data_IF_614690835460
#
_entry.id   IF_614690835460
#
_cell.length_a   1.000
_cell.length_b   1.000
_cell.length_c   1.000
_cell.angle_alpha   90.00
_cell.angle_beta   90.00
_cell.angle_gamma   90.00
#
_symmetry.space_group_name_H-M   'P 1'
#
loop_
_entity.id
_entity.type
_entity.pdbx_description
1 polymer ?
#
# COMPACT_ATOMS: atom_id res chain seq x y z
N UNK A 1 27.79 -17.68 1.16
CA UNK A 1 26.11 -17.89 1.69
C UNK A 1 25.97 -16.27 1.34
N UNK A 2 24.51 -16.57 0.95
CA UNK A 2 24.16 -15.03 0.21
C UNK A 2 23.14 -14.56 1.56
N UNK A 3 23.24 -13.19 2.27
CA UNK A 3 22.73 -12.63 2.87
C UNK A 3 21.76 -11.89 2.56
N UNK A 4 20.48 -11.87 3.01
CA UNK A 4 19.10 -11.15 2.67
C UNK A 4 18.23 -10.16 3.73
N UNK A 5 18.92 -9.00 3.75
CA UNK A 5 18.35 -8.16 4.88
C UNK A 5 16.72 -8.02 4.11
N UNK A 6 15.89 -7.59 5.77
CA UNK A 6 14.26 -7.32 5.61
C UNK A 6 14.52 -6.17 6.90
N UNK A 7 13.87 -5.16 5.93
CA UNK A 7 13.52 -3.49 6.63
C UNK A 7 12.23 -4.09 7.71
N UNK A 8 12.86 -4.48 9.18
CA UNK A 8 11.51 -4.05 10.23
C UNK A 8 11.23 -3.25 10.85
N UNK A 9 10.42 -2.80 11.84
CA UNK A 9 10.02 -1.85 12.93
C UNK A 9 9.38 -0.93 12.07
N UNK A 10 8.54 -1.06 11.24
CA UNK A 10 7.92 0.01 10.45
C UNK A 10 6.24 -0.33 9.71
N UNK A 11 5.66 -1.49 10.81
CA UNK A 11 4.39 -1.59 10.86
C UNK A 11 4.11 -1.85 11.81
N UNK A 12 2.40 -1.18 12.11
CA UNK A 12 1.99 -1.00 13.01
C UNK A 12 0.67 -2.33 13.27
N UNK A 13 0.50 -3.18 12.19
CA UNK A 13 -0.28 -4.15 12.35
C UNK A 13 0.42 -5.49 12.78
N UNK A 14 -0.34 -5.71 13.98
CA UNK A 14 0.18 -6.97 14.82
C UNK A 14 -0.60 -8.40 14.15
N UNK A 15 -0.16 -9.41 14.10
CA UNK A 15 -0.61 -10.47 14.51
C UNK A 15 -1.41 -11.09 15.17
N UNK A 16 -2.73 -12.08 15.04
CA UNK A 16 -3.37 -12.20 15.38
C UNK A 16 -2.99 -13.44 17.13
N UNK A 17 -3.89 -13.28 17.99
CA UNK A 17 -3.23 -14.48 19.20
C UNK A 17 -3.26 -15.75 18.77
N UNK A 18 -3.90 -16.05 17.42
CA UNK A 18 -4.48 -17.02 17.41
C UNK A 18 -2.73 -18.09 16.12
N UNK A 19 -2.45 -17.12 15.75
CA UNK A 19 -1.47 -16.80 14.88
C UNK A 19 0.15 -17.07 15.71
N UNK A 20 -0.25 -16.07 16.94
CA UNK A 20 1.30 -16.30 17.95
C UNK A 20 0.89 -17.38 18.41
N UNK A 21 -0.37 -17.95 18.89
CA UNK A 21 -0.27 -19.53 20.06
C UNK A 21 0.08 -20.56 18.73
N UNK A 22 -0.02 -20.93 17.48
CA UNK A 22 0.34 -21.85 16.83
C UNK A 22 1.60 -21.66 15.90
N UNK A 23 2.19 -20.59 16.27
CA UNK A 23 4.10 -20.45 16.10
C UNK A 23 4.66 -19.86 17.25
N UNK A 24 4.25 -19.99 18.44
CA UNK A 24 4.59 -19.64 19.68
C UNK A 24 6.32 -20.17 19.77
N UNK A 25 6.85 -21.27 19.13
CA UNK A 25 8.12 -21.73 19.53
C UNK A 25 8.89 -21.10 18.49
N UNK A 26 8.48 -20.83 16.85
CA UNK A 26 9.30 -20.13 16.11
C UNK A 26 9.57 -18.85 16.47
N UNK A 27 8.53 -17.87 17.08
CA UNK A 27 8.55 -16.83 17.02
C UNK A 27 9.19 -15.97 18.34
N UNK A 28 9.73 -16.93 19.60
CA UNK A 28 10.35 -16.87 20.97
C UNK A 28 11.91 -16.26 20.36
N UNK A 29 12.30 -16.34 19.45
CA UNK A 29 13.63 -15.13 19.26
C UNK A 29 13.65 -14.61 18.92
N UNK A 30 12.27 -13.73 19.06
CA UNK A 30 12.10 -12.18 18.43
C UNK A 30 12.36 -11.36 20.02
N UNK A 31 12.49 -12.10 20.88
CA UNK A 31 12.93 -11.34 22.07
C UNK A 31 14.23 -10.99 22.42
N UNK A 32 15.00 -11.59 21.89
CA UNK A 32 15.97 -11.03 21.44
C UNK A 32 16.22 -9.27 20.82
N UNK A 33 15.20 -9.37 20.43
CA UNK A 33 14.95 -8.06 19.90
C UNK A 33 14.04 -7.02 20.30
N UNK A 34 13.97 -7.17 21.60
CA UNK A 34 13.12 -6.66 22.75
C UNK A 34 10.92 -6.39 22.23
N UNK A 35 10.87 -7.52 21.55
CA UNK A 35 9.29 -7.28 20.90
C UNK A 35 9.20 -7.99 22.27
N UNK A 36 7.47 -7.44 22.42
CA UNK A 36 6.63 -7.73 23.28
C UNK A 36 5.79 -9.40 22.55
N UNK A 37 5.95 -10.69 23.34
CA UNK A 37 5.63 -11.52 22.62
C UNK A 37 3.94 -11.31 22.92
N UNK A 38 3.14 -10.43 23.47
CA UNK A 38 1.75 -9.56 23.60
C UNK A 38 1.28 -8.83 22.23
N UNK A 39 2.38 -8.54 21.72
CA UNK A 39 2.42 -7.92 20.27
C UNK A 39 3.24 -8.15 19.21
N UNK A 40 3.35 -8.71 18.45
CA UNK A 40 4.43 -9.37 17.20
C UNK A 40 3.69 -8.25 15.59
N UNK A 41 4.37 -7.58 15.76
CA UNK A 41 4.12 -7.03 14.19
C UNK A 41 4.51 -7.85 12.86
N UNK A 42 3.16 -7.51 11.86
CA UNK A 42 3.26 -8.48 11.01
C UNK A 42 5.05 -8.30 9.97
N UNK A 43 5.77 -7.39 10.16
CA UNK A 43 6.98 -6.99 9.40
C UNK A 43 7.90 -8.01 10.69
N UNK A 44 7.99 -8.26 12.02
CA UNK A 44 8.97 -9.26 12.38
C UNK A 44 8.69 -10.41 12.31
N UNK A 45 6.73 -10.83 12.07
CA UNK A 45 6.12 -12.12 11.85
C UNK A 45 7.01 -13.01 10.65
N UNK A 46 7.09 -12.23 9.25
CA UNK A 46 7.48 -12.00 8.09
C UNK A 46 9.01 -12.59 8.59
N UNK A 47 9.77 -11.96 9.27
CA UNK A 47 11.08 -11.66 9.04
C UNK A 47 11.14 -13.57 10.37
N UNK A 48 10.31 -13.60 10.83
CA UNK A 48 10.55 -14.45 11.51
C UNK A 48 10.66 -16.36 10.52
N UNK A 49 9.28 -15.75 10.05
CA UNK A 49 9.14 -17.26 8.97
C UNK A 49 9.79 -17.13 7.67
N UNK A 50 10.63 -16.04 7.41
CA UNK A 50 11.95 -16.07 6.24
C UNK A 50 12.91 -15.81 7.02
N UNK A 51 13.29 -16.15 7.83
CA UNK A 51 14.80 -16.77 8.81
C UNK A 51 14.37 -18.01 8.98
N UNK A 52 12.90 -18.82 9.30
CA UNK A 52 12.84 -20.40 9.05
C UNK A 52 13.38 -20.65 7.76
N UNK A 53 12.74 -20.52 7.07
CA UNK A 53 12.63 -21.13 5.48
C UNK A 53 13.85 -20.98 4.78
N UNK A 54 14.76 -19.73 5.19
CA UNK A 54 16.04 -19.05 4.19
C UNK A 54 16.72 -20.24 4.81
N UNK A 55 17.08 -19.94 6.30
CA UNK A 55 18.80 -20.72 7.02
C UNK A 55 18.06 -22.39 6.31
N UNK A 56 17.13 -22.94 6.23
CA UNK A 56 16.99 -24.15 5.56
C UNK A 56 17.58 -24.13 4.17
N UNK A 57 17.87 -23.21 3.81
CA UNK A 57 17.75 -22.74 1.92
C UNK A 57 19.71 -22.92 1.85
N UNK A 58 20.56 -22.43 2.94
CA UNK A 58 21.47 -21.73 2.90
C UNK A 58 21.39 -20.07 2.72
N UNK A 59 20.42 -19.24 3.41
CA UNK A 59 20.51 -17.96 3.51
C UNK A 59 20.77 -17.70 4.67
N UNK A 60 21.64 -16.23 4.87
CA UNK A 60 21.34 -15.65 5.80
C UNK A 60 20.35 -14.84 5.78
N UNK A 61 19.43 -14.38 7.42
CA UNK A 61 18.57 -13.50 7.09
C UNK A 61 18.90 -12.53 8.46
N UNK A 62 18.94 -11.19 7.88
CA UNK A 62 19.47 -10.45 9.10
C UNK A 62 18.32 -9.23 8.97
N UNK A 63 17.91 -8.81 10.12
CA UNK A 63 17.13 -7.59 10.50
C UNK A 63 17.74 -6.41 9.96
N UNK A 64 16.93 -5.55 9.05
CA UNK A 64 17.37 -3.74 9.70
C UNK A 64 16.57 -3.26 9.80
N UNK A 65 16.75 -2.15 11.20
CA UNK A 65 16.02 -1.31 11.76
C UNK A 65 15.97 0.06 11.05
N UNK A 66 14.99 0.45 10.96
CA UNK A 66 14.55 1.27 10.06
C UNK A 66 15.27 3.02 10.66
N UNK A 67 14.97 3.10 11.89
CA UNK A 67 15.22 4.09 12.67
C UNK A 67 17.03 4.24 12.82
N UNK A 68 17.73 3.05 13.09
CA UNK A 68 19.18 2.98 13.21
C UNK A 68 19.60 2.97 12.06
N UNK A 69 19.20 2.80 11.33
CA UNK A 69 19.68 1.71 9.26
C UNK A 69 21.14 2.87 9.07
N UNK A 70 22.25 1.94 8.63
CA UNK A 70 23.28 2.52 8.87
C UNK A 70 23.25 1.89 6.92
N UNK A 71 24.50 2.61 5.96
CA UNK A 71 24.97 2.05 4.93
C UNK A 71 25.67 0.54 4.96
N UNK A 72 26.57 0.76 5.85
CA UNK A 72 26.90 -0.63 6.57
C UNK A 72 26.20 -1.65 6.57
N UNK A 73 25.31 -1.35 7.18
CA UNK A 73 24.29 -2.51 7.12
C UNK A 73 23.68 -2.66 6.59
N UNK A 74 23.30 -2.33 5.29
CA UNK A 74 22.68 -2.48 4.08
C UNK A 74 23.74 -3.25 3.64
N UNK A 75 25.09 -2.98 3.44
CA UNK A 75 26.12 -3.36 2.09
C UNK A 75 26.60 -4.79 2.80
N UNK A 76 26.53 -5.44 4.00
CA UNK A 76 26.35 -6.78 4.63
C UNK A 76 25.44 -7.70 3.51
N UNK A 77 24.40 -7.07 2.81
CA UNK A 77 23.15 -7.72 2.05
C UNK A 77 23.88 -7.84 0.56
N UNK A 78 23.22 -9.16 0.04
CA UNK A 78 23.31 -9.39 -1.31
C UNK A 78 22.15 -8.92 -1.60
N UNK A 79 20.71 -8.82 -0.90
CA UNK A 79 18.99 -8.54 -1.36
C UNK A 79 18.86 -7.77 0.08
N UNK A 80 18.09 -6.56 -0.39
CA UNK A 80 17.07 -6.07 0.70
C UNK A 80 15.83 -6.00 0.11
N UNK A 81 14.81 -6.18 1.52
CA UNK A 81 13.21 -6.48 1.04
C UNK A 81 12.50 -5.18 1.65
N UNK A 82 12.47 -4.43 1.59
CA UNK A 82 11.64 -3.13 1.94
C UNK A 82 10.02 -3.22 1.73
N UNK A 83 9.28 -3.88 3.08
CA UNK A 83 7.86 -4.79 2.91
C UNK A 83 7.03 -3.20 3.10
N UNK A 84 7.55 -2.64 4.20
CA UNK A 84 6.22 -1.54 5.07
C UNK A 84 6.93 -0.08 5.22
N UNK A 85 8.01 0.17 4.95
CA UNK A 85 8.99 1.29 5.44
C UNK A 85 8.50 2.68 4.75
N UNK A 86 8.00 2.34 3.26
CA UNK A 86 7.56 3.23 2.36
C UNK A 86 6.79 4.66 3.40
N UNK A 87 5.64 4.36 3.67
CA UNK A 87 4.73 4.95 3.98
C UNK A 87 4.53 5.06 5.67
N UNK A 88 4.69 4.04 6.37
CA UNK A 88 5.09 4.41 7.67
C UNK A 88 6.83 5.02 7.98
N UNK A 89 7.24 5.31 7.14
CA UNK A 89 8.55 6.54 7.42
C UNK A 89 7.99 8.06 7.41
N UNK A 90 7.23 7.97 6.19
CA UNK A 90 6.71 9.47 6.46
C UNK A 90 5.26 9.67 7.29
N UNK A 91 4.84 8.73 8.00
CA UNK A 91 3.97 9.14 8.77
C UNK A 91 4.39 8.82 10.00
N UNK A 92 5.01 8.35 10.59
CA UNK A 92 5.79 8.33 11.62
C UNK A 92 7.19 9.34 11.85
N UNK A 93 8.14 9.19 11.25
CA UNK A 93 9.58 10.10 10.86
C UNK A 93 9.44 11.35 10.31
N UNK A 94 8.16 11.00 9.55
CA UNK A 94 7.91 12.32 8.86
C UNK A 94 8.97 12.56 7.60
N UNK A 95 9.26 13.69 6.24
CA UNK A 95 9.73 13.70 5.34
C UNK A 95 11.25 13.60 5.42
N UNK A 96 11.73 14.06 6.24
CA UNK A 96 13.62 14.09 6.97
C UNK A 96 14.04 12.91 6.98
N UNK A 97 12.84 11.32 7.98
CA UNK A 97 12.95 10.15 8.37
C UNK A 97 13.35 9.56 6.84
N UNK A 98 11.59 9.75 6.17
CA UNK A 98 11.80 9.18 4.67
C UNK A 98 13.24 9.56 4.16
N UNK A 99 13.37 10.93 3.71
CA UNK A 99 14.56 11.16 3.17
C UNK A 99 15.96 10.83 3.60
N UNK A 100 15.92 10.09 4.86
CA UNK A 100 17.28 9.90 5.32
C UNK A 100 17.19 8.27 4.79
N UNK A 101 16.20 7.34 5.19
CA UNK A 101 16.46 6.03 4.46
C UNK A 101 16.54 5.72 3.01
N UNK A 102 15.66 6.71 2.19
CA UNK A 102 15.71 7.12 0.44
C UNK A 102 17.33 7.49 0.43
N UNK A 103 17.97 7.79 1.41
CA UNK A 103 19.36 8.33 0.48
C UNK A 103 20.57 7.06 1.39
N UNK A 104 20.04 6.61 2.24
CA UNK A 104 21.08 4.86 2.40
C UNK A 104 20.74 4.04 1.73
N UNK A 105 19.17 3.65 1.19
CA UNK A 105 18.55 2.50 0.62
C UNK A 105 19.23 2.97 -1.07
N UNK A 106 19.40 4.52 -1.93
CA UNK A 106 20.07 4.69 -2.87
C UNK A 106 21.52 4.40 -3.04
N UNK A 107 22.31 4.53 -1.81
CA UNK A 107 23.77 4.28 -2.21
C UNK A 107 23.94 2.91 -2.08
N UNK A 108 23.46 1.90 -1.00
CA UNK A 108 23.56 0.75 -0.97
C UNK A 108 24.32 -0.16 -2.08
N UNK A 109 24.98 -1.42 -2.01
CA UNK A 109 25.48 -2.30 -3.41
C UNK A 109 24.43 -3.38 -3.03
N UNK A 110 23.69 -3.44 -2.06
CA UNK A 110 22.93 -4.39 -2.34
C UNK A 110 21.48 -4.44 -3.39
N UNK A 111 21.37 -5.10 -4.19
CA UNK A 111 19.67 -5.29 -4.65
C UNK A 111 18.01 -4.48 -3.44
N UNK A 112 18.28 -3.84 -4.01
CA UNK A 112 16.66 -3.00 -2.91
C UNK A 112 15.61 -3.70 -3.45
N UNK A 113 14.22 -3.93 -3.00
CA UNK A 113 12.96 -5.12 -3.90
C UNK A 113 11.66 -3.98 -2.47
N UNK A 114 10.89 -3.73 -3.13
CA UNK A 114 11.19 -2.96 -4.64
C UNK A 114 11.68 -1.88 -4.35
N UNK A 115 12.50 -1.50 -5.94
CA UNK A 115 13.87 -0.77 -6.27
C UNK A 115 13.09 0.56 -6.05
N UNK A 116 14.03 1.60 -5.20
CA UNK A 116 13.82 2.84 -4.98
C UNK A 116 12.81 3.59 -6.42
N UNK A 117 12.90 3.14 -7.57
CA UNK A 117 12.15 4.03 -8.26
C UNK A 117 10.63 3.50 -8.22
N UNK A 118 10.53 2.35 -8.27
CA UNK A 118 8.99 1.62 -7.92
C UNK A 118 8.29 2.23 -6.53
N UNK A 119 8.97 2.20 -5.22
CA UNK A 119 8.23 2.60 -4.23
C UNK A 119 8.18 3.73 -4.33
N UNK A 120 9.09 5.25 -5.10
CA UNK A 120 8.37 6.24 -5.07
C UNK A 120 7.39 6.49 -6.16
N UNK A 121 7.09 5.65 -6.65
CA UNK A 121 5.96 5.52 -7.75
C UNK A 121 4.72 5.37 -7.33
N UNK A 122 4.91 4.37 -6.51
CA UNK A 122 3.63 3.70 -5.81
C UNK A 122 3.16 4.69 -4.44
N UNK A 123 4.38 5.27 -3.79
CA UNK A 123 3.79 5.94 -2.03
C UNK A 123 3.29 7.36 -3.01
N UNK A 124 3.59 7.96 -4.75
CA UNK A 124 3.67 9.07 -4.81
C UNK A 124 2.25 8.83 -5.51
N UNK A 125 1.01 8.79 -4.88
CA UNK A 125 -0.20 8.57 -5.64
C UNK A 125 -0.62 9.53 -6.45
N UNK A 126 -0.08 10.89 -6.79
CA UNK A 126 -0.44 11.28 -8.59
C UNK A 126 0.44 10.90 -9.49
N UNK A 127 1.66 10.14 -9.21
CA UNK A 127 2.33 9.43 -10.40
C UNK A 127 1.79 8.21 -10.95
N UNK A 128 1.34 7.30 -9.95
CA UNK A 128 0.57 5.90 -10.66
C UNK A 128 -1.09 6.22 -10.80
N UNK A 129 -1.73 7.50 -10.37
CA UNK A 129 -3.00 7.94 -11.04
C UNK A 129 -3.13 8.16 -12.63
N UNK A 130 -2.09 9.42 -12.74
CA UNK A 130 -1.93 9.66 -13.71
C UNK A 130 -0.93 8.82 -14.90
N UNK A 131 -0.30 7.53 -14.92
CA UNK A 131 0.17 6.19 -15.15
C UNK A 131 -1.04 5.94 -15.64
N UNK A 132 -1.52 5.16 -14.90
CA UNK A 132 -2.92 4.56 -15.33
C UNK A 132 -3.89 5.08 -15.64
N UNK A 133 -4.20 6.33 -15.87
CA UNK A 133 -5.04 7.21 -16.95
C UNK A 133 -4.27 6.95 -18.05
N UNK A 134 -3.34 7.71 -18.22
CA UNK A 134 -2.56 7.26 -19.68
C UNK A 134 -2.32 6.47 -20.04
N UNK A 135 -2.43 4.94 -19.27
CA UNK A 135 -2.79 3.29 -20.11
C UNK A 135 -4.02 3.13 -20.59
N UNK A 136 -5.24 4.38 -19.97
CA UNK A 136 -6.57 3.59 -20.12
C UNK A 136 -7.25 3.16 -19.07
N UNK A 137 -6.47 3.08 -18.05
CA UNK A 137 -7.24 2.46 -17.14
C UNK A 137 -8.54 3.68 -16.56
N UNK A 138 -9.84 2.82 -15.54
CA UNK A 138 -10.59 3.08 -14.95
C UNK A 138 -10.09 3.51 -13.53
N UNK A 139 -9.89 5.29 -13.96
CA UNK A 139 -9.54 5.37 -12.24
C UNK A 139 -10.86 6.93 -12.03
N UNK A 140 -11.26 7.33 -10.64
CA UNK A 140 -12.35 8.39 -10.58
C UNK A 140 -11.69 9.58 -11.16
N UNK A 141 -12.16 10.52 -11.77
CA UNK A 141 -12.27 11.64 -12.23
C UNK A 141 -11.26 12.42 -11.17
N UNK A 142 -9.91 12.81 -11.50
CA UNK A 142 -8.79 13.61 -10.90
C UNK A 142 -8.03 14.71 -11.40
N UNK A 143 -8.57 15.71 -10.11
CA UNK A 143 -7.34 16.95 -10.34
C UNK A 143 -6.03 17.07 -9.34
N UNK A 144 -5.02 16.82 -9.99
CA UNK A 144 -3.66 16.99 -9.42
C UNK A 144 -3.61 18.54 -8.97
N UNK A 145 -3.64 18.88 -7.71
CA UNK A 145 -3.14 19.85 -7.27
C UNK A 145 -1.84 19.91 -6.32
N UNK A 146 -0.89 21.07 -6.89
CA UNK A 146 -0.21 21.61 -5.78
C UNK A 146 -0.30 22.46 -5.21
N UNK A 147 -0.22 22.69 -3.64
CA UNK A 147 -0.71 23.49 -2.42
C UNK A 147 -0.03 25.07 -2.59
N UNK A 148 1.49 25.03 -3.54
CA UNK A 148 2.28 25.63 -3.30
C UNK A 148 1.43 26.99 -4.70
N UNK A 149 1.23 26.14 -5.74
CA UNK A 149 1.28 27.23 -7.01
C UNK A 149 -0.23 26.48 -7.76
N UNK A 150 -1.24 26.23 -6.86
CA UNK A 150 -2.66 26.58 -7.52
C UNK A 150 -3.48 27.75 -7.97
N UNK A 151 -4.19 27.84 -8.40
CA UNK A 151 -5.18 28.15 -9.50
C UNK A 151 -6.54 27.71 -9.15
N UNK A 152 -7.17 28.80 -7.84
CA UNK A 152 -8.74 28.28 -7.54
C UNK A 152 -9.64 28.41 -8.75
N UNK A 153 -9.78 28.93 -9.08
CA UNK A 153 -10.79 29.08 -10.75
C UNK A 153 -10.77 27.65 -11.36
N UNK A 154 -9.38 27.00 -11.77
CA UNK A 154 -9.17 25.78 -12.13
C UNK A 154 -10.12 24.74 -11.61
N UNK A 155 -9.54 25.02 -10.12
CA UNK A 155 -10.22 23.47 -9.40
C UNK A 155 -11.82 24.03 -9.72
N UNK A 156 -12.10 25.14 -9.40
CA UNK A 156 -13.71 24.94 -9.32
C UNK A 156 -14.56 24.85 -10.75
N UNK A 157 -13.63 25.27 -11.94
CA UNK A 157 -13.47 24.81 -13.07
C UNK A 157 -13.96 23.26 -13.37
N UNK A 158 -13.02 22.63 -12.51
CA UNK A 158 -13.10 21.34 -12.98
C UNK A 158 -14.08 20.43 -12.06
N UNK A 159 -14.32 20.65 -10.46
CA UNK A 159 -15.44 20.55 -9.70
C UNK A 159 -16.57 20.85 -10.65
N UNK A 160 -16.87 21.91 -10.78
CA UNK A 160 -18.02 22.55 -12.15
C UNK A 160 -18.16 21.68 -13.35
N UNK A 161 -17.85 21.32 -14.21
CA UNK A 161 -17.43 20.16 -15.08
C UNK A 161 -18.28 19.32 -14.83
N UNK A 162 -17.29 18.54 -13.74
CA UNK A 162 -17.99 17.03 -13.34
C UNK A 162 -19.31 17.04 -12.34
N UNK A 163 -19.97 18.22 -12.11
CA UNK A 163 -20.87 18.05 -12.00
C UNK A 163 -20.82 17.57 -9.96
N UNK A 164 -19.65 17.66 -9.39
CA UNK A 164 -19.39 17.62 -7.72
C UNK A 164 -19.74 18.16 -6.55
N UNK A 165 -20.79 17.31 -5.96
CA UNK A 165 -21.47 18.32 -5.06
C UNK A 165 -20.64 17.96 -3.79
N UNK A 166 -20.12 16.91 -3.61
CA UNK A 166 -19.26 16.54 -2.37
C UNK A 166 -17.43 16.08 -3.55
N UNK A 167 -16.36 16.79 -2.76
CA UNK A 167 -15.44 15.71 -3.31
C UNK A 167 -14.26 15.16 -1.98
N UNK A 168 -13.51 14.81 -1.87
CA UNK A 168 -12.39 14.05 -1.38
C UNK A 168 -11.32 15.04 -1.94
N UNK A 169 -10.15 15.37 -1.00
CA UNK A 169 -9.01 15.29 -1.04
C UNK A 169 -8.32 14.86 -0.25
N UNK A 170 -6.73 14.28 -0.81
CA UNK A 170 -5.93 13.03 -0.14
C UNK A 170 -4.80 13.48 -0.47
N UNK A 171 -4.08 13.90 0.47
CA UNK A 171 -2.51 14.09 0.32
C UNK A 171 -1.72 12.86 -0.67
N UNK A 172 -0.75 13.29 -1.03
CA UNK A 172 0.06 11.89 -2.24
C UNK A 172 0.83 10.92 -1.15
N UNK A 173 1.04 11.26 -0.56
CA UNK A 173 1.99 10.08 0.70
C UNK A 173 1.37 9.60 2.02
N UNK A 174 -0.46 9.79 1.90
CA UNK A 174 -0.23 8.99 3.44
C UNK A 174 -1.27 8.20 3.40
N UNK A 175 -0.79 7.15 4.47
CA UNK A 175 -1.85 5.83 4.07
C UNK A 175 -2.72 6.50 5.84
N UNK A 176 -3.76 5.14 6.36
CA UNK A 176 -4.31 5.70 7.40
C UNK A 176 -4.90 6.89 7.72
N UNK A 177 -5.32 7.33 6.19
CA UNK A 177 -6.07 8.85 6.31
C UNK A 177 -5.89 9.86 6.59
N UNK A 178 -4.63 9.81 7.39
CA UNK A 178 -4.12 11.43 8.08
C UNK A 178 -4.26 12.01 6.45
N UNK A 179 -4.63 13.44 6.79
CA UNK A 179 -4.72 14.44 5.74
C UNK A 179 -5.87 14.40 4.63
N UNK A 180 -6.70 13.36 4.73
CA UNK A 180 -7.73 12.80 3.95
C UNK A 180 -9.16 13.35 4.66
N UNK A 181 -9.68 14.56 3.60
CA UNK A 181 -10.87 14.91 3.82
C UNK A 181 -11.63 15.31 2.81
N UNK A 182 -12.96 15.33 3.66
CA UNK A 182 -14.50 15.10 2.60
C UNK A 182 -14.97 16.36 2.78
N UNK A 183 -15.42 16.86 1.67
CA UNK A 183 -15.78 18.49 1.92
C UNK A 183 -17.37 18.30 0.95
N UNK A 184 -18.34 18.32 1.60
CA UNK A 184 -19.59 18.52 1.49
C UNK A 184 -20.06 19.55 1.32
N UNK A 185 -20.77 19.92 0.44
CA UNK A 185 -21.35 21.14 -0.55
C UNK A 185 -20.20 21.97 -0.73
N UNK A 186 -19.47 21.43 -1.64
CA UNK A 186 -18.41 22.51 -2.03
C UNK A 186 -18.51 23.81 -2.07
N UNK A 187 -17.79 24.77 -1.59
CA UNK A 187 -17.60 26.16 -1.74
C UNK A 187 -16.05 26.48 -2.05
N UNK A 188 -15.71 27.46 -2.75
CA UNK A 188 -14.15 27.90 -2.97
C UNK A 188 -13.47 27.84 -1.73
N UNK A 189 -14.01 28.92 -0.71
CA UNK A 189 -13.65 28.45 0.18
C UNK A 189 -13.49 27.50 0.94
N UNK A 190 -13.93 26.82 1.35
CA UNK A 190 -13.72 25.86 2.10
C UNK A 190 -12.70 24.45 1.17
N UNK A 191 -12.42 24.63 -0.14
CA UNK A 191 -11.26 24.17 -0.47
C UNK A 191 -9.84 24.91 -0.80
N UNK A 192 -10.17 26.09 -0.48
CA UNK A 192 -9.01 27.23 -0.16
C UNK A 192 -8.83 27.05 1.22
N UNK A 193 -9.34 26.84 2.07
CA UNK A 193 -9.06 26.95 3.65
C UNK A 193 -8.19 25.72 4.02
N UNK A 194 -9.03 24.13 2.79
CA UNK A 194 -7.88 22.76 3.36
C UNK A 194 -6.26 23.21 2.48
N UNK A 195 -6.80 23.79 0.95
CA UNK A 195 -5.38 23.70 0.56
C UNK A 195 -3.99 24.27 0.93
N UNK A 196 -4.62 25.57 1.78
CA UNK A 196 -4.03 26.50 2.96
C UNK A 196 -3.20 25.75 4.01
N UNK A 197 -4.57 25.11 4.64
CA UNK A 197 -3.70 23.79 5.65
C UNK A 197 -2.43 22.93 5.25
N UNK A 198 -2.95 22.13 3.91
CA UNK A 198 -1.99 21.24 3.33
C UNK A 198 -0.30 21.74 3.05
N UNK A 199 -1.01 22.83 2.38
CA UNK A 199 0.67 23.74 2.53
C UNK A 199 1.59 24.24 3.66
N UNK A 200 0.96 24.26 5.12
CA UNK A 200 1.39 24.78 5.82
C UNK A 200 2.09 23.17 6.69
N UNK A 201 1.30 22.06 6.15
CA UNK A 201 2.16 21.08 6.44
C UNK A 201 2.99 20.75 5.79
N UNK A 202 3.22 21.17 4.68
CA UNK A 202 4.24 20.73 3.94
C UNK A 202 3.69 19.90 2.37
N UNK A 203 2.89 19.58 2.02
CA UNK A 203 2.68 18.73 1.23
C UNK A 203 2.44 19.30 0.14
N UNK A 204 3.39 18.58 -0.96
CA UNK A 204 3.36 19.02 -2.20
C UNK A 204 2.72 18.30 -3.38
N UNK A 205 2.03 17.65 -3.47
CA UNK A 205 0.83 17.69 -3.94
C UNK A 205 -0.31 16.72 -3.22
N UNK A 206 -1.59 16.71 -3.46
CA UNK A 206 -3.09 16.09 -3.09
C UNK A 206 -3.58 16.18 -4.27
N UNK A 207 -4.35 15.28 -4.56
CA UNK A 207 -5.53 14.75 -4.88
C UNK A 207 -6.74 15.33 -4.84
N UNK A 208 -7.73 15.74 -5.69
CA UNK A 208 -8.84 16.06 -5.56
C UNK A 208 -10.08 15.02 -6.08
N UNK A 209 -10.61 14.16 -5.71
CA UNK A 209 -11.68 13.25 -6.32
C UNK A 209 -12.74 13.23 -5.97
N UNK A 210 -14.00 13.14 -6.91
CA UNK A 210 -15.60 13.22 -6.04
C UNK A 210 -15.59 12.56 -4.80
N UNK A 211 -16.51 12.83 -4.22
CA UNK A 211 -17.03 11.89 -2.75
C UNK A 211 -18.04 11.02 -3.55
N UNK A 212 -18.01 9.83 -3.34
CA UNK A 212 -18.57 8.71 -4.18
C UNK A 212 -19.65 8.11 -2.61
N UNK A 213 -21.18 8.51 -2.65
CA UNK A 213 -21.72 7.81 -1.34
C UNK A 213 -21.80 6.42 -1.46
N UNK A 214 -22.02 5.86 -2.67
CA UNK A 214 -21.80 4.64 -3.05
C UNK A 214 -20.59 3.68 -2.62
N UNK A 215 -19.72 4.80 -2.39
CA UNK A 215 -18.04 3.68 -1.65
C UNK A 215 -18.55 3.33 -0.37
N UNK A 216 -18.95 3.59 0.37
CA UNK A 216 -19.73 3.08 2.11
C UNK A 216 -20.77 2.46 1.86
N UNK A 217 -21.38 2.39 0.66
CA UNK A 217 -22.65 1.00 0.30
C UNK A 217 -22.64 -0.26 -0.07
N UNK A 218 -21.27 0.08 -1.20
CA UNK A 218 -21.07 -1.46 -2.17
C UNK A 218 -19.53 -2.03 -1.28
N UNK A 219 -18.58 -0.58 -1.23
CA UNK A 219 -16.94 -1.23 -0.69
C UNK A 219 -16.17 -1.03 -1.88
N UNK A 220 -15.44 -1.57 -1.34
CA UNK A 220 -13.67 -1.95 -2.27
C UNK A 220 -13.68 -3.25 -2.31
N UNK A 221 -13.75 -3.83 -3.50
CA UNK A 221 -12.87 -5.05 -4.12
C UNK A 221 -10.83 -4.96 -3.77
N UNK A 222 -10.87 -5.84 -2.84
CA UNK A 222 -9.09 -5.63 -2.39
C UNK A 222 -8.56 -7.06 -3.65
N UNK A 223 -7.83 -7.20 -4.29
CA UNK A 223 -6.92 -7.96 -4.81
C UNK A 223 -5.36 -8.10 -4.33
N UNK A 224 -5.05 -9.28 -3.78
CA UNK A 224 -4.19 -9.60 -3.24
C UNK A 224 -3.05 -10.57 -4.03
N UNK A 225 -1.87 -10.05 -4.32
CA UNK A 225 -0.90 -10.73 -5.72
C UNK A 225 0.40 -10.68 -4.83
N UNK A 226 1.07 -11.72 -5.10
CA UNK A 226 2.22 -12.42 -4.76
C UNK A 226 3.01 -12.62 -5.86
N UNK A 227 3.67 -12.72 -6.60
CA UNK A 227 5.36 -12.27 -7.88
C UNK A 227 4.12 -12.98 -9.28
N UNK A 228 3.38 -11.94 -9.04
CA UNK A 228 2.40 -11.69 -10.54
C UNK A 228 1.11 -12.72 -10.13
N UNK A 229 0.45 -13.58 -9.21
CA UNK A 229 -0.37 -14.59 -8.99
C UNK A 229 -1.20 -13.90 -7.88
N UNK A 230 -2.41 -14.06 -8.42
CA UNK A 230 -3.36 -13.85 -7.03
C UNK A 230 -3.59 -14.57 -6.29
N UNK A 231 -3.59 -14.19 -5.03
CA UNK A 231 -3.48 -15.32 -3.78
C UNK A 231 -4.68 -15.45 -2.99
N UNK A 232 -5.46 -14.28 -3.10
CA UNK A 232 -6.85 -14.04 -2.55
C UNK A 232 -7.45 -12.74 -2.57
N UNK A 233 -8.75 -12.90 -2.45
CA UNK A 233 -9.52 -11.35 -2.79
C UNK A 233 -10.73 -11.27 -2.04
N UNK A 234 -10.43 -9.72 -1.57
CA UNK A 234 -12.09 -9.89 -0.57
C UNK A 234 -12.72 -8.57 -0.70
N UNK A 235 -13.93 -8.59 -0.09
CA UNK A 235 -14.62 -7.16 -0.35
C UNK A 235 -14.29 -6.56 0.99
N UNK A 236 -14.44 -5.11 0.94
CA UNK A 236 -14.46 -4.46 2.21
C UNK A 236 -15.74 -3.43 2.16
N UNK A 237 -16.22 -3.31 3.05
CA UNK A 237 -17.45 -2.50 3.41
C UNK A 237 -17.06 -1.94 4.53
N UNK A 238 -17.72 -0.46 4.61
CA UNK A 238 -17.76 0.34 5.82
C UNK A 238 -19.11 0.65 6.52
N UNK A 239 -19.47 -0.34 7.55
CA UNK A 239 -20.92 0.37 8.31
C UNK A 239 -20.02 0.94 9.44
N UNK A 240 -20.86 2.33 9.73
CA UNK A 240 -19.79 2.98 10.71
C UNK A 240 -19.01 3.27 10.60
N UNK A 241 -18.00 3.25 11.50
CA UNK A 241 -16.69 3.17 11.49
C UNK A 241 -15.92 1.66 11.24
N UNK A 242 -17.02 0.83 11.15
CA UNK A 242 -15.95 -0.59 11.59
C UNK A 242 -16.18 -1.29 10.03
N UNK A 243 -14.87 -1.79 9.56
CA UNK A 243 -14.76 -2.31 8.60
C UNK A 243 -15.43 -4.16 8.37
N UNK A 244 -16.11 -4.23 7.30
CA UNK A 244 -16.81 -5.50 7.47
C UNK A 244 -15.84 -6.56 6.14
N UNK A 245 -15.34 -7.50 6.02
CA UNK A 245 -14.80 -7.95 5.11
C UNK A 245 -15.83 -9.51 4.81
N UNK A 246 -15.67 -9.30 3.69
CA UNK A 246 -16.53 -10.55 3.07
C UNK A 246 -15.29 -11.44 1.79
N UNK A 247 -15.40 -12.37 1.92
CA UNK A 247 -13.95 -13.45 1.29
C UNK A 247 -14.83 -13.51 0.30
N UNK A 248 -13.79 -13.61 -0.94
CA UNK A 248 -13.97 -13.67 -2.21
C UNK A 248 -15.06 -14.60 -2.99
N UNK A 249 -15.76 -15.53 -2.24
CA UNK A 249 -16.58 -16.34 -2.40
C UNK A 249 -17.98 -15.55 -2.32
N UNK A 250 -18.47 -14.35 -1.58
CA UNK A 250 -19.29 -13.28 -1.33
C UNK A 250 -19.59 -12.09 -2.72
N UNK A 251 -18.32 -11.86 -3.53
CA UNK A 251 -18.61 -11.47 -4.08
C UNK A 251 -18.88 -11.83 -5.60
N UNK A 252 -19.97 -10.99 -6.05
CA UNK A 252 -20.16 -11.13 -7.62
C UNK A 252 -19.02 -11.62 -8.61
N UNK A 253 -19.27 -12.83 -9.02
CA UNK A 253 -18.12 -13.76 -9.91
C UNK A 253 -18.07 -12.97 -11.03
N UNK A 254 -19.04 -11.94 -11.73
CA UNK A 254 -18.52 -11.35 -13.09
C UNK A 254 -17.64 -9.80 -12.64
N UNK A 255 -18.35 -9.74 -11.89
CA UNK A 255 -17.74 -8.48 -10.98
C UNK A 255 -15.93 -8.82 -10.33
N UNK A 256 -15.87 -9.76 -9.85
CA UNK A 256 -14.68 -10.23 -9.26
C UNK A 256 -13.62 -10.67 -10.29
N UNK A 257 -14.23 -11.45 -11.38
CA UNK A 257 -13.70 -11.49 -12.96
C UNK A 257 -13.46 -10.44 -13.20
N UNK A 258 -13.37 -9.18 -13.43
CA UNK A 258 -12.76 -8.11 -14.39
C UNK A 258 -12.46 -7.42 -13.40
N UNK A 259 -12.43 -7.24 -12.21
CA UNK A 259 -11.23 -6.73 -10.95
C UNK A 259 -10.01 -7.41 -11.28
N UNK A 260 -10.01 -8.98 -11.54
CA UNK A 260 -8.27 -9.80 -11.14
C UNK A 260 -8.09 -9.52 -12.65
N UNK A 261 -8.65 -9.12 -13.73
CA UNK A 261 -8.47 -9.40 -15.17
C UNK A 261 -7.76 -7.92 -15.37
N UNK A 262 -8.30 -6.93 -14.61
CA UNK A 262 -7.66 -5.43 -14.79
C UNK A 262 -6.53 -5.32 -13.69
N UNK A 263 -6.71 -6.28 -12.83
CA UNK A 263 -5.62 -6.05 -11.95
C UNK A 263 -4.27 -6.59 -12.53
N UNK A 264 -4.17 -7.91 -13.04
CA UNK A 264 -3.42 -8.51 -13.78
C UNK A 264 -2.75 -7.79 -15.06
N UNK A 265 -3.73 -7.11 -15.50
CA UNK A 265 -3.09 -6.09 -16.69
C UNK A 265 -1.92 -5.25 -16.13
N UNK A 266 -2.94 -4.17 -15.10
CA UNK A 266 -1.71 -3.28 -14.52
C UNK A 266 -0.72 -3.98 -13.36
N UNK A 267 -0.47 -5.19 -13.21
CA UNK A 267 0.46 -5.53 -12.81
C UNK A 267 1.65 -5.91 -14.03
N UNK A 268 1.22 -6.59 -15.41
CA UNK A 268 1.88 -6.92 -16.44
C UNK A 268 2.46 -5.67 -16.50
N UNK A 269 1.50 -4.60 -17.12
CA UNK A 269 1.87 -2.97 -17.16
C UNK A 269 3.18 -2.65 -16.25
N UNK A 270 2.82 -2.96 -15.09
CA UNK A 270 4.00 -2.37 -14.12
C UNK A 270 5.37 -2.80 -14.09
N UNK A 271 5.49 -4.49 -14.34
CA UNK A 271 6.48 -5.44 -15.03
C UNK A 271 7.48 -4.91 -15.79
N UNK A 272 6.49 -4.45 -16.64
CA UNK A 272 6.96 -4.11 -18.15
C UNK A 272 7.88 -2.84 -18.44
N UNK A 273 7.05 -1.94 -17.55
CA UNK A 273 7.52 -0.28 -17.65
C UNK A 273 8.14 0.18 -16.39
N UNK A 274 8.70 -0.55 -15.03
CA UNK A 274 9.32 -0.30 -13.94
C UNK A 274 10.03 -2.00 -13.83
N UNK A 275 9.37 -2.63 -13.00
CA UNK A 275 9.57 -3.57 -12.05
C UNK A 275 8.76 -4.92 -12.13
N UNK A 276 9.03 -6.48 -12.02
CA UNK A 276 8.22 -7.18 -11.36
C UNK A 276 8.17 -6.90 -9.95
N UNK A 277 7.12 -6.70 -9.51
CA UNK A 277 6.59 -6.85 -8.09
C UNK A 277 6.76 -7.94 -7.34
N UNK A 278 7.09 -8.08 -6.17
CA UNK A 278 6.75 -9.54 -5.16
C UNK A 278 5.53 -9.57 -4.62
N UNK A 279 5.08 -8.41 -3.84
CA UNK A 279 3.64 -7.99 -3.66
C UNK A 279 2.87 -6.80 -3.89
N UNK A 280 1.65 -7.13 -4.63
CA UNK A 280 0.90 -5.92 -4.53
C UNK A 280 -0.54 -5.94 -4.13
N UNK A 281 -1.29 -5.08 -3.79
CA UNK A 281 -2.78 -4.74 -3.69
C UNK A 281 -3.43 -3.75 -4.74
N UNK A 282 -4.21 -4.25 -5.34
CA UNK A 282 -4.95 -3.81 -6.18
C UNK A 282 -6.24 -3.54 -5.76
N UNK A 283 -7.04 -2.19 -5.47
CA UNK A 283 -8.37 -2.40 -4.96
C UNK A 283 -8.86 -1.35 -5.85
N UNK A 284 -9.92 -1.99 -5.92
CA UNK A 284 -11.33 -1.26 -7.06
C UNK A 284 -12.58 -1.05 -6.47
N UNK A 285 -12.61 0.30 -6.15
CA UNK A 285 -13.96 0.88 -5.94
C UNK A 285 -15.15 0.64 -6.97
N UNK A 286 -16.56 0.15 -6.28
CA UNK A 286 -17.77 -0.32 -6.85
C UNK A 286 -18.19 0.78 -7.07
N UNK A 287 -18.84 1.43 -8.46
CA UNK A 287 -19.40 2.08 -8.90
C UNK A 287 -21.04 1.35 -8.77
N UNK A 288 -22.05 2.12 -8.77
CA UNK A 288 -23.31 2.06 -9.05
C UNK A 288 -23.76 2.30 -10.37
N UNK A 289 -24.43 1.69 -11.20
CA UNK A 289 -25.54 1.86 -11.79
C UNK A 289 -26.88 2.14 -11.52
N UNK A 290 -27.53 3.13 -12.52
CA UNK A 290 -29.49 3.88 -12.32
C UNK A 290 -30.03 2.27 -11.61
N UNK A 291 -30.03 1.22 -11.66
CA UNK A 291 -30.67 0.56 -10.91
C UNK A 291 -30.09 0.01 -9.49
N UNK A 292 -29.51 1.03 -8.50
CA UNK A 292 -28.57 0.29 -7.54
C UNK A 292 -27.70 -0.97 -7.61
N UNK A 293 -27.37 -1.85 -8.97
CA UNK A 293 -26.23 -2.67 -8.77
C UNK A 293 -25.06 -2.53 -9.17
N UNK A 294 -24.34 -3.00 -8.05
CA UNK A 294 -22.38 -2.72 -8.35
C UNK A 294 -22.39 -3.55 -9.79
N UNK A 295 -22.20 -2.83 -11.06
CA UNK A 295 -22.03 -3.19 -12.38
C UNK A 295 -20.75 -2.90 -12.55
N UNK A 296 -19.97 -2.08 -12.34
CA UNK A 296 -18.99 -1.31 -12.95
C UNK A 296 -17.94 -1.05 -11.80
N UNK A 297 -16.62 -0.67 -11.71
CA UNK A 297 -15.37 -0.10 -10.98
C UNK A 297 -14.52 0.74 -11.72
N UNK A 298 -13.66 1.23 -10.35
CA UNK A 298 -12.93 1.85 -10.77
C UNK A 298 -11.55 1.66 -10.49
N UNK A 299 -10.03 1.50 -10.73
CA UNK A 299 -8.68 1.44 -9.45
C UNK A 299 -9.39 2.68 -8.74
N UNK A 300 -9.00 2.50 -7.45
CA UNK A 300 -9.14 3.22 -6.30
C UNK A 300 -7.54 3.51 -5.95
N UNK A 301 -6.85 2.49 -5.73
CA UNK A 301 -5.49 2.28 -5.00
C UNK A 301 -4.56 1.47 -5.75
N UNK A 302 -3.06 1.29 -5.89
CA UNK A 302 -2.18 0.63 -5.75
C UNK A 302 -1.83 0.57 -4.39
N UNK A 303 -1.13 -0.60 -3.96
CA UNK A 303 -0.17 -0.58 -2.85
C UNK A 303 0.72 -1.34 -2.76
N UNK A 304 2.14 -1.04 -2.23
CA UNK A 304 2.96 -2.41 -2.28
C UNK A 304 3.31 -2.60 -0.92
N UNK A 305 2.77 -2.05 -0.19
CA UNK A 305 2.69 -2.21 1.78
C UNK A 305 1.27 -2.81 2.04
N UNK A 306 0.71 -3.62 1.46
CA UNK A 306 -0.52 -4.21 1.68
C UNK A 306 -0.68 -5.01 2.85
N UNK A 307 -1.50 -4.58 4.06
CA UNK A 307 -1.78 -5.38 5.15
C UNK A 307 -2.44 -6.80 4.78
N UNK A 308 -2.06 -7.91 5.24
CA UNK A 308 -2.57 -9.18 4.75
C UNK A 308 -3.28 -9.50 6.09
N UNK A 309 -4.79 -9.85 5.13
CA UNK A 309 -5.72 -10.12 5.60
C UNK A 309 -6.03 -11.46 6.82
N UNK A 310 -5.36 -12.65 5.91
CA UNK A 310 -5.31 -13.66 6.95
C UNK A 310 -4.02 -14.32 7.39
N UNK A 311 -3.75 -14.00 7.74
CA UNK A 311 -2.22 -14.30 8.27
C UNK A 311 -1.63 -15.28 8.46
N UNK A 312 -2.69 -16.37 8.86
CA UNK A 312 -2.95 -17.75 9.62
C UNK A 312 -2.99 -18.77 8.68
N UNK A 313 -3.16 -18.20 7.09
CA UNK A 313 -3.78 -18.86 5.73
C UNK A 313 -2.43 -19.46 5.27
N UNK A 314 -2.25 -20.45 5.16
CA UNK A 314 -1.11 -20.83 4.27
C UNK A 314 -0.55 -20.71 2.87
N UNK A 315 -1.81 -20.24 2.50
CA UNK A 315 -2.49 -19.46 0.88
C UNK A 315 -2.33 -17.84 0.94
N UNK A 316 -2.82 -17.31 1.93
CA UNK A 316 -3.51 -15.90 2.34
C UNK A 316 -2.48 -15.73 3.35
N UNK A 317 -1.52 -16.29 4.06
CA UNK A 317 -0.76 -15.05 5.42
C UNK A 317 0.87 -14.83 4.22
N UNK A 318 1.62 -15.42 5.28
CA UNK A 318 3.19 -15.12 5.22
C UNK A 318 3.76 -15.78 4.31
N UNK A 319 3.85 -17.36 3.98
CA UNK A 319 4.23 -18.27 3.59
C UNK A 319 4.27 -17.89 2.29
N UNK A 320 3.27 -17.74 0.69
CA UNK A 320 3.63 -17.19 -0.08
C UNK A 320 4.70 -15.96 -0.23
N UNK A 321 4.27 -15.22 0.13
CA UNK A 321 5.85 -13.59 0.10
C UNK A 321 6.70 -14.29 0.23
N UNK A 322 7.37 -15.02 1.43
CA UNK A 322 8.68 -15.26 2.27
C UNK A 322 9.30 -16.50 0.92
N UNK A 323 8.45 -17.31 0.24
CA UNK A 323 8.45 -18.15 -0.58
C UNK A 323 9.01 -17.27 -1.82
N UNK A 324 8.35 -16.25 -1.99
CA UNK A 324 8.71 -14.90 -3.77
C UNK A 324 9.84 -14.29 -3.20
N UNK A 325 10.11 -13.81 -1.22
CA UNK A 325 11.46 -13.33 -1.58
C UNK A 325 12.64 -13.98 -1.64
N UNK A 326 12.41 -15.54 -1.32
CA UNK A 326 13.65 -16.46 -1.26
C UNK A 326 13.89 -16.90 -3.07
N UNK A 327 12.65 -16.92 -3.91
CA UNK A 327 13.20 -17.02 -5.19
C UNK A 327 13.51 -16.20 -5.94
N UNK A 328 13.72 -14.91 -5.29
CA UNK A 328 13.96 -13.51 -5.97
C UNK A 328 15.94 -13.76 -5.67
N UNK A 329 15.87 -14.02 -4.45
CA UNK A 329 17.58 -13.78 -4.15
C UNK A 329 18.01 -15.26 -4.27
N UNK A 330 17.44 -16.21 -5.13
CA UNK A 330 18.66 -17.91 -5.43
C UNK A 330 19.60 -17.61 -6.80
#
# INVERSE_FOLDING_TARGET
MKTIGILIGTEDSSVSKKYYQKNKNSLQFLKEYDISMNYIPFDYAIFAELKKQGEKKGFQIIPLFGNDLTLDDCNQCDCIFCIFEGTYAFEHGGQEYYQHLRNILSKTSAQVFPSQKMQDFIIKKHKYMRYLKKKGYDIPPTHFIKPDSYKIQTIMKFIEKNKFKNIVIKPELVGFKKGFKIIKNVTQKKVEDYLQKMKKEGYQHVLLQPFLEDFNKFGEIKTYWVGGKNMYSYKQQWKGSEGVFYPQEKIDKQLLKKCLDTAKNVIDDLKKDYEELIHVRVDFACCVNNENQCRDFFINEIEINPALAEEDDPVRGFSPLVKEILSRCS
#
